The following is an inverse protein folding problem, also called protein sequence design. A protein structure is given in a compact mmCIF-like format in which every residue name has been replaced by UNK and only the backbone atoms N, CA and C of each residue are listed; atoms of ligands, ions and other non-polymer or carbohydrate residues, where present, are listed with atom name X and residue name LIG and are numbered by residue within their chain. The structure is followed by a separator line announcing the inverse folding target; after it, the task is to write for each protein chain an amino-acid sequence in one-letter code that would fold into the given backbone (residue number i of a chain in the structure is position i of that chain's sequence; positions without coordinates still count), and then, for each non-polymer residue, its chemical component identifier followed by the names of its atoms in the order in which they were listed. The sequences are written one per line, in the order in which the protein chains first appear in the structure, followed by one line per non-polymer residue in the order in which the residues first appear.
data_IF_858401635906
#
_entry.id   IF_858401635906
#
_cell.length_a   1.000
_cell.length_b   1.000
_cell.length_c   1.000
_cell.angle_alpha   90.00
_cell.angle_beta   90.00
_cell.angle_gamma   90.00
#
_symmetry.space_group_name_H-M   'P 1'
#
loop_
_entity.id
_entity.type
_entity.pdbx_description
1 polymer ?
#
# COMPACT_ATOMS: atom_id res chain seq x y z
N UNK A 1 12.01 -3.99 -21.47
CA UNK A 1 10.77 -3.89 -22.14
C UNK A 1 9.99 -3.00 -22.65
N UNK A 2 8.99 -3.18 -23.70
CA UNK A 2 8.44 -2.38 -24.32
C UNK A 2 7.17 -2.04 -24.39
N UNK A 3 7.06 -0.66 -23.95
CA UNK A 3 5.95 0.14 -23.57
C UNK A 3 4.82 0.47 -25.00
N UNK A 4 3.57 -0.11 -24.90
CA UNK A 4 3.15 0.58 -25.68
C UNK A 4 1.99 1.08 -25.03
N UNK A 5 1.40 2.30 -25.37
CA UNK A 5 0.31 3.12 -24.82
C UNK A 5 -0.94 3.35 -25.44
N UNK A 6 -2.07 3.69 -25.19
CA UNK A 6 -3.59 3.65 -26.04
C UNK A 6 -3.84 2.83 -26.55
N UNK A 7 -4.04 1.33 -26.53
CA UNK A 7 -4.20 -0.01 -27.07
C UNK A 7 -5.66 0.39 -26.76
N UNK A 8 -6.47 0.48 -27.46
CA UNK A 8 -8.09 0.52 -27.79
C UNK A 8 -8.62 -1.02 -28.24
N UNK A 9 -9.57 -1.46 -27.46
CA UNK A 9 -10.36 -2.26 -27.46
C UNK A 9 -11.93 -2.40 -26.75
N UNK A 10 -13.18 -2.84 -27.49
CA UNK A 10 -14.35 -2.66 -27.18
C UNK A 10 -14.52 -3.45 -25.87
N UNK A 11 -15.48 -3.15 -24.69
CA UNK A 11 -15.76 -3.57 -23.46
C UNK A 11 -15.97 -5.02 -23.53
N UNK A 12 -16.48 -5.69 -24.74
CA UNK A 12 -16.56 -7.16 -24.53
C UNK A 12 -15.85 -8.05 -25.24
N UNK A 13 -14.15 -7.00 -25.47
CA UNK A 13 -13.26 -8.78 -26.21
C UNK A 13 -12.57 -9.21 -25.53
N UNK A 14 -12.65 -10.50 -26.16
CA UNK A 14 -11.63 -11.27 -25.56
C UNK A 14 -10.59 -11.35 -25.23
N UNK A 15 -9.94 -12.00 -24.17
CA UNK A 15 -8.50 -12.07 -23.33
C UNK A 15 -7.29 -12.37 -24.63
N UNK A 16 -7.54 -12.93 -25.80
CA UNK A 16 -6.78 -12.92 -26.88
C UNK A 16 -6.62 -11.50 -27.94
N UNK A 17 -7.66 -10.67 -27.94
CA UNK A 17 -7.65 -9.79 -28.25
C UNK A 17 -6.39 -8.48 -28.14
N UNK A 18 -6.50 -8.53 -26.83
CA UNK A 18 -5.20 -7.22 -26.62
C UNK A 18 -3.91 -8.35 -27.02
N UNK A 19 -3.19 -9.39 -26.91
CA UNK A 19 -2.23 -9.87 -27.75
C UNK A 19 -1.74 -9.63 -29.27
N UNK A 20 -3.14 -9.93 -29.55
CA UNK A 20 -3.31 -10.17 -31.37
C UNK A 20 -3.27 -8.51 -31.94
N UNK A 21 -3.93 -7.54 -30.67
CA UNK A 21 -3.71 -6.12 -31.52
C UNK A 21 -2.41 -5.88 -31.43
N UNK A 22 -1.49 -6.17 -30.15
CA UNK A 22 -0.02 -6.46 -29.82
C UNK A 22 0.86 -6.28 -30.84
N UNK A 23 0.63 -7.74 -30.96
CA UNK A 23 1.01 -8.24 -32.16
C UNK A 23 1.22 -7.16 -33.39
N UNK A 24 -0.03 -7.16 -33.97
CA UNK A 24 -0.47 -5.81 -34.88
C UNK A 24 0.55 -4.71 -34.74
N UNK A 25 0.39 -4.21 -33.74
CA UNK A 25 1.10 -2.55 -33.57
C UNK A 25 2.56 -3.28 -33.70
N UNK A 26 3.03 -4.02 -33.28
CA UNK A 26 5.10 -4.58 -33.29
C UNK A 26 5.19 -4.68 -34.72
N UNK A 27 4.22 -5.39 -35.39
CA UNK A 27 4.84 -5.85 -36.79
C UNK A 27 5.82 -7.65 -36.60
N UNK A 28 4.82 -8.20 -35.06
CA UNK A 28 5.34 -9.37 -35.10
C UNK A 28 4.70 -10.40 -34.88
N UNK A 29 4.72 -11.71 -34.64
CA UNK A 29 4.17 -13.11 -34.86
C UNK A 29 3.59 -12.73 -33.47
N UNK A 30 2.31 -13.64 -32.54
CA UNK A 30 1.87 -13.69 -31.39
C UNK A 30 2.91 -14.14 -30.57
N UNK A 31 3.27 -15.17 -31.10
CA UNK A 31 4.14 -16.67 -31.00
C UNK A 31 6.19 -15.92 -30.66
N UNK A 32 6.11 -14.97 -30.53
CA UNK A 32 7.31 -14.37 -30.63
C UNK A 32 7.00 -12.92 -28.87
N UNK A 33 5.88 -12.88 -28.67
CA UNK A 33 5.52 -12.58 -27.31
C UNK A 33 5.78 -13.28 -26.32
N UNK A 34 7.06 -13.14 -25.21
CA UNK A 34 7.10 -13.82 -24.29
C UNK A 34 6.56 -13.35 -22.79
N UNK A 35 6.01 -12.06 -22.78
CA UNK A 35 5.52 -11.95 -21.86
C UNK A 35 4.25 -10.47 -22.17
N UNK A 36 3.33 -10.52 -21.82
CA UNK A 36 2.71 -9.24 -21.92
C UNK A 36 2.08 -8.72 -20.32
N UNK A 37 2.41 -7.78 -20.18
CA UNK A 37 1.66 -7.12 -18.60
C UNK A 37 1.30 -6.19 -18.79
N UNK A 38 -0.23 -6.53 -18.44
CA UNK A 38 -0.80 -4.79 -18.56
C UNK A 38 -0.59 -3.98 -17.26
N UNK A 39 -0.59 -2.47 -17.17
CA UNK A 39 0.16 -1.19 -16.89
C UNK A 39 -0.91 -0.68 -16.27
N UNK A 40 -1.80 -0.44 -17.54
CA UNK A 40 -3.39 0.60 -16.74
C UNK A 40 -4.05 -0.11 -17.76
N UNK A 41 -5.41 0.14 -17.11
CA UNK A 41 -6.39 0.00 -18.02
C UNK A 41 -7.42 1.04 -17.52
N UNK A 42 -8.32 1.65 -18.51
CA UNK A 42 -9.20 2.94 -18.46
C UNK A 42 -10.19 2.61 -19.76
N UNK A 43 -11.18 3.36 -18.80
CA UNK A 43 -12.10 3.28 -20.12
C UNK A 43 -12.16 5.09 -20.81
N UNK A 44 -12.25 4.98 -21.70
CA UNK A 44 -12.45 6.00 -22.93
C UNK A 44 -13.84 5.73 -23.62
N UNK A 45 -14.81 6.90 -22.83
CA UNK A 45 -16.08 6.84 -23.10
C UNK A 45 -16.48 8.55 -24.06
N UNK A 46 -15.36 9.02 -24.43
CA UNK A 46 -15.14 10.49 -24.88
C UNK A 46 -16.03 10.30 -26.58
N UNK A 47 -16.59 9.34 -27.30
CA UNK A 47 -17.06 9.06 -28.37
C UNK A 47 -18.18 7.92 -27.99
N UNK A 48 -19.16 8.61 -27.26
CA UNK A 48 -20.49 7.85 -27.38
C UNK A 48 -21.52 7.46 -28.63
N UNK A 49 -22.02 6.47 -29.02
CA UNK A 49 -22.03 5.13 -28.17
C UNK A 49 -20.73 4.71 -28.04
N UNK A 50 -19.32 4.41 -28.62
CA UNK A 50 -18.12 3.63 -29.02
C UNK A 50 -17.53 3.99 -27.44
N UNK A 51 -18.19 3.36 -26.14
CA UNK A 51 -17.06 2.95 -25.55
C UNK A 51 -15.86 2.13 -25.62
N UNK A 52 -14.69 2.61 -25.00
CA UNK A 52 -14.02 1.32 -25.21
C UNK A 52 -12.76 0.98 -23.79
N UNK A 53 -12.13 0.19 -24.10
CA UNK A 53 -11.15 0.14 -23.14
C UNK A 53 -9.66 0.38 -23.28
N UNK A 54 -8.88 1.47 -23.26
CA UNK A 54 -7.75 2.16 -23.57
C UNK A 54 -6.60 1.31 -22.23
N UNK A 55 -5.92 0.77 -23.25
CA UNK A 55 -4.51 0.21 -22.30
C UNK A 55 -3.05 0.47 -22.32
N UNK A 56 -2.27 -0.01 -21.29
CA UNK A 56 -1.11 0.68 -21.48
C UNK A 56 -0.64 -0.62 -21.01
N UNK A 57 0.16 -1.22 -21.98
CA UNK A 57 1.18 -2.63 -21.60
C UNK A 57 2.58 -2.28 -21.64
N UNK A 58 3.35 -3.07 -20.64
CA UNK A 58 4.99 -3.66 -21.45
C UNK A 58 4.99 -5.15 -21.71
N UNK A 59 5.68 -5.23 -23.08
CA UNK A 59 5.92 -6.73 -23.88
C UNK A 59 7.35 -6.97 -23.80
N UNK A 60 7.69 -7.97 -23.11
CA UNK A 60 8.62 -8.54 -23.67
C UNK A 60 8.74 -9.45 -24.57
N UNK A 61 9.66 -9.48 -25.80
CA UNK A 61 9.89 -10.15 -27.23
C UNK A 61 10.81 -11.06 -27.07
N UNK A 62 10.42 -12.10 -27.58
CA UNK A 62 11.83 -13.31 -27.50
C UNK A 62 13.37 -12.79 -28.28
N UNK A 63 14.26 -12.82 -27.76
CA UNK A 63 15.33 -12.22 -28.54
C UNK A 63 15.30 -11.29 -28.92
N UNK A 64 14.35 -10.49 -28.69
CA UNK A 64 14.71 -8.92 -28.62
C UNK A 64 15.06 -7.60 -27.31
N UNK A 65 15.80 -7.80 -26.92
CA UNK A 65 16.36 -6.82 -25.68
C UNK A 65 17.38 -5.86 -25.67
N UNK A 66 17.48 -4.70 -25.48
CA UNK A 66 18.66 -4.20 -25.04
C UNK A 66 18.78 -3.02 -26.36
N UNK A 67 19.26 -3.01 -27.27
CA UNK A 67 19.83 -1.96 -28.27
C UNK A 67 18.74 -2.38 -29.48
N UNK A 68 18.39 -3.80 -29.43
CA UNK A 68 16.86 -4.38 -30.39
C UNK A 68 16.02 -3.64 -29.73
N UNK A 69 15.45 -3.62 -29.12
CA UNK A 69 14.35 -2.84 -28.49
C UNK A 69 14.32 -1.40 -28.88
N UNK A 70 15.44 -0.85 -28.71
CA UNK A 70 15.19 0.85 -29.64
C UNK A 70 15.04 0.21 -30.71
N UNK A 71 15.92 -0.45 -31.69
CA UNK A 71 15.85 -0.80 -32.85
C UNK A 71 14.34 -0.97 -33.35
N UNK A 72 13.34 -1.78 -32.46
CA UNK A 72 12.22 -2.05 -33.14
C UNK A 72 11.22 -1.08 -32.63
N UNK A 73 11.59 -0.14 -31.42
CA UNK A 73 10.57 1.17 -31.44
C UNK A 73 10.97 2.16 -32.49
N UNK A 74 12.10 2.56 -32.87
CA UNK A 74 12.42 3.48 -33.91
C UNK A 74 12.14 3.30 -35.29
N UNK A 75 11.65 2.02 -35.53
CA UNK A 75 10.90 1.64 -36.58
C UNK A 75 9.36 2.04 -36.58
N UNK A 76 8.80 1.71 -35.40
CA UNK A 76 7.24 2.11 -35.59
C UNK A 76 6.99 3.60 -35.43
N UNK A 77 7.58 4.64 -35.54
CA UNK A 77 8.17 5.78 -35.69
C UNK A 77 7.30 6.89 -34.62
N UNK A 78 7.12 7.00 -33.24
CA UNK A 78 6.57 8.05 -32.84
C UNK A 78 4.81 7.58 -31.93
N UNK A 79 4.71 5.87 -32.45
CA UNK A 79 3.38 5.47 -32.10
C UNK A 79 3.45 4.88 -30.58
N UNK A 80 3.38 6.08 -29.62
CA UNK A 80 2.97 6.26 -28.63
C UNK A 80 3.42 4.53 -27.66
N UNK A 81 5.33 4.16 -28.20
CA UNK A 81 5.70 3.18 -28.28
C UNK A 81 7.01 3.87 -27.90
N UNK A 82 7.37 2.94 -26.42
CA UNK A 82 8.92 3.46 -25.87
C UNK A 82 9.10 2.54 -25.51
N UNK A 83 10.84 2.43 -25.05
CA UNK A 83 11.33 1.55 -24.08
C UNK A 83 11.54 1.65 -22.81
N UNK A 84 11.10 1.24 -21.89
CA UNK A 84 10.89 1.38 -20.61
C UNK A 84 12.39 -0.03 -19.98
N UNK A 85 12.73 0.86 -19.04
CA UNK A 85 13.49 0.07 -18.10
C UNK A 85 12.11 -0.52 -17.13
N UNK A 86 12.52 -2.10 -16.50
CA UNK A 86 11.19 -2.74 -15.53
C UNK A 86 11.73 -2.66 -14.20
N UNK A 87 12.43 -0.97 -13.81
CA UNK A 87 12.73 -1.40 -12.51
C UNK A 87 11.26 -1.24 -11.70
N UNK A 88 10.99 -2.42 -11.42
CA UNK A 88 10.04 -1.86 -10.13
C UNK A 88 10.74 -1.73 -8.48
N UNK A 89 10.19 -1.49 -8.04
CA UNK A 89 10.23 -0.23 -6.35
C UNK A 89 11.22 -1.92 -6.22
N UNK A 90 12.57 -1.54 -5.33
CA UNK A 90 13.23 -2.19 -4.89
C UNK A 90 13.41 -1.67 -3.32
N UNK A 91 13.12 -2.54 -2.32
CA UNK A 91 13.40 -2.45 -1.02
C UNK A 91 14.57 -2.12 -0.83
N UNK A 92 15.02 -1.12 -0.13
CA UNK A 92 16.67 -0.59 0.43
C UNK A 92 17.43 -2.14 1.46
N UNK A 93 18.31 -2.26 1.02
CA UNK A 93 19.09 -3.88 1.94
C UNK A 93 19.07 -2.99 3.29
N UNK A 94 18.96 -4.20 4.09
CA UNK A 94 19.18 -3.66 5.39
C UNK A 94 21.04 -2.73 5.73
N UNK A 95 20.90 -1.98 6.71
CA UNK A 95 22.23 -1.87 7.28
C UNK A 95 23.33 -2.68 7.84
N UNK A 96 24.19 -2.16 7.85
CA UNK A 96 25.73 -3.12 8.56
C UNK A 96 25.40 -2.98 10.29
N UNK A 97 24.64 -1.65 11.15
CA UNK A 97 24.60 -1.78 12.44
C UNK A 97 23.39 -2.70 12.63
N UNK A 98 23.46 -3.67 14.20
CA UNK A 98 22.82 -4.49 14.63
C UNK A 98 22.08 -3.38 15.44
N UNK A 99 21.00 -4.10 15.42
CA UNK A 99 20.15 -3.19 16.54
C UNK A 99 20.12 -4.10 17.84
N UNK A 100 20.44 -3.89 18.96
CA UNK A 100 20.50 -4.05 20.10
C UNK A 100 19.29 -4.68 20.39
N UNK A 101 18.00 -3.63 20.16
CA UNK A 101 16.52 -4.15 20.68
C UNK A 101 15.58 -4.02 19.74
N UNK A 102 14.35 -5.20 19.51
CA UNK A 102 13.38 -4.68 18.51
C UNK A 102 13.51 -3.36 17.96
N UNK A 103 12.77 -2.92 16.83
CA UNK A 103 12.41 -1.97 16.64
C UNK A 103 10.51 -2.38 16.84
N UNK A 104 10.29 -0.82 17.15
CA UNK A 104 8.98 -0.74 17.70
C UNK A 104 8.03 -0.11 16.53
N UNK A 105 7.02 -0.50 16.25
CA UNK A 105 5.98 0.31 15.32
C UNK A 105 4.91 0.39 16.23
N UNK A 106 4.79 1.88 16.24
CA UNK A 106 3.16 2.97 17.33
C UNK A 106 1.94 2.37 16.19
N UNK A 107 1.29 1.81 16.10
CA UNK A 107 -0.18 1.94 15.09
C UNK A 107 0.22 0.61 14.36
N UNK A 108 -1.31 -0.04 14.00
CA UNK A 108 -1.10 -1.27 13.19
C UNK A 108 -2.29 -0.89 11.91
N UNK A 109 -2.30 0.58 11.47
CA UNK A 109 -2.98 1.38 10.42
C UNK A 109 -2.07 0.87 9.37
N UNK A 110 -2.48 1.36 8.26
CA UNK A 110 -1.51 0.94 7.08
C UNK A 110 -0.81 0.81 7.18
N UNK A 111 0.10 2.78 7.60
CA UNK A 111 1.47 2.80 7.57
C UNK A 111 2.00 1.75 8.49
N UNK A 112 1.94 1.23 9.67
CA UNK A 112 2.35 0.48 10.66
C UNK A 112 2.49 -1.03 9.99
N UNK A 113 1.30 -1.38 9.47
CA UNK A 113 1.51 -3.00 8.90
C UNK A 113 2.35 -3.20 8.07
N UNK A 114 2.48 -2.38 7.04
CA UNK A 114 3.48 -2.43 5.98
C UNK A 114 4.64 -2.19 6.34
N UNK A 115 5.22 -1.50 7.24
CA UNK A 115 6.74 -1.08 8.04
C UNK A 115 6.76 -2.60 8.73
N UNK A 116 5.57 -2.95 9.48
CA UNK A 116 5.99 -4.21 10.23
C UNK A 116 6.93 -4.77 9.45
N UNK A 117 5.90 -5.60 8.81
CA UNK A 117 5.84 -7.13 7.60
C UNK A 117 7.26 -6.47 6.82
N UNK A 118 7.52 -5.55 6.26
CA UNK A 118 8.61 -5.07 6.11
C UNK A 118 10.11 -5.45 6.31
N UNK A 119 9.91 -4.95 7.45
CA UNK A 119 10.79 -5.16 9.03
C UNK A 119 11.19 -6.80 8.89
N UNK A 120 9.82 -7.10 9.14
CA UNK A 120 9.62 -9.10 9.03
C UNK A 120 10.40 -9.49 8.08
N UNK A 121 10.01 -9.11 6.93
CA UNK A 121 10.81 -9.86 5.78
C UNK A 121 12.28 -9.45 6.33
N UNK A 122 12.71 -8.97 6.33
CA UNK A 122 14.19 -8.05 6.77
C UNK A 122 14.49 -8.67 7.95
N UNK A 123 13.97 -9.32 8.92
CA UNK A 123 14.57 -10.00 9.68
C UNK A 123 14.91 -9.27 11.10
N UNK A 124 14.29 -8.38 11.13
CA UNK A 124 13.84 -7.15 12.25
C UNK A 124 13.19 -7.93 13.88
N UNK A 125 12.26 -8.88 13.38
CA UNK A 125 11.63 -8.68 14.29
C UNK A 125 10.51 -8.04 15.19
N UNK A 126 10.15 -6.81 14.49
CA UNK A 126 9.67 -6.19 15.07
C UNK A 126 8.48 -6.17 16.60
N UNK A 127 8.06 -5.22 16.84
CA UNK A 127 6.98 -5.19 17.82
C UNK A 127 6.18 -4.22 17.38
N UNK A 128 5.36 -4.46 16.95
CA UNK A 128 4.28 -3.70 16.65
C UNK A 128 3.17 -3.02 18.07
N UNK A 129 2.60 -2.32 18.56
CA UNK A 129 1.94 -1.82 19.28
C UNK A 129 0.63 -0.91 18.68
N UNK A 130 -0.62 -1.84 19.03
CA UNK A 130 -1.51 -1.17 18.42
C UNK A 130 -2.64 -1.06 20.01
N UNK A 131 -3.45 0.47 20.03
CA UNK A 131 -4.15 1.33 21.21
C UNK A 131 -5.22 0.33 20.84
N UNK A 132 -5.52 -0.18 19.82
CA UNK A 132 -7.18 -0.78 19.63
C UNK A 132 -6.93 -2.52 19.53
N UNK A 133 -8.28 -2.93 19.56
CA UNK A 133 -8.52 -4.11 19.40
C UNK A 133 -8.05 -4.66 17.92
N UNK A 134 -7.90 -5.64 17.95
CA UNK A 134 -7.95 -7.05 16.60
C UNK A 134 -9.06 -6.25 15.79
N UNK A 135 -8.87 -6.40 14.26
CA UNK A 135 -9.72 -6.14 13.23
C UNK A 135 -10.86 -7.12 13.65
N UNK A 136 -10.80 -8.19 14.24
CA UNK A 136 -12.17 -8.93 14.82
C UNK A 136 -13.05 -8.56 15.49
N UNK A 137 -12.53 -8.43 16.38
CA UNK A 137 -12.99 -7.80 17.75
C UNK A 137 -13.60 -6.18 17.70
N UNK A 138 -12.87 -5.53 16.85
CA UNK A 138 -12.72 -4.03 16.25
C UNK A 138 -13.74 -4.27 15.47
N UNK A 139 -14.66 -5.01 14.48
CA UNK A 139 -15.67 -5.16 13.68
C UNK A 139 -16.77 -5.10 14.98
N UNK A 140 -16.98 -5.94 15.31
CA UNK A 140 -17.70 -5.93 16.79
C UNK A 140 -18.18 -4.66 17.47
N UNK A 141 -16.94 -4.11 18.12
CA UNK A 141 -16.94 -3.13 18.68
C UNK A 141 -17.83 -1.78 17.95
N UNK A 142 -17.24 -1.43 16.61
CA UNK A 142 -17.98 -0.61 15.57
C UNK A 142 -19.38 -0.94 15.18
N UNK A 143 -19.67 -2.22 14.94
CA UNK A 143 -20.90 -2.27 15.03
C UNK A 143 -22.07 -2.41 16.27
N UNK A 144 -21.44 -2.37 17.66
CA UNK A 144 -22.43 -2.41 18.76
C UNK A 144 -22.34 -0.46 18.64
N UNK A 145 -21.15 0.21 18.43
CA UNK A 145 -21.10 1.76 18.52
C UNK A 145 -22.30 1.75 17.85
N UNK A 146 -22.41 1.49 16.06
CA UNK A 146 -24.05 2.33 15.13
C UNK A 146 -24.80 1.76 15.97
N UNK A 147 -25.19 0.89 16.41
CA UNK A 147 -26.17 -0.24 17.10
C UNK A 147 -26.43 0.85 18.73
N UNK A 148 -25.72 1.25 19.27
CA UNK A 148 -26.71 1.77 20.57
C UNK A 148 -25.61 3.14 20.82
N UNK A 149 -24.77 3.64 20.05
CA UNK A 149 -24.02 4.76 20.13
C UNK A 149 -23.43 4.57 21.44
N UNK A 150 -22.37 3.32 21.92
CA UNK A 150 -21.11 3.03 23.12
C UNK A 150 -20.08 3.44 22.02
N UNK A 151 -19.56 5.10 22.30
CA UNK A 151 -18.00 4.89 21.80
C UNK A 151 -16.89 4.48 23.04
N UNK A 152 -16.07 3.20 22.19
CA UNK A 152 -14.98 2.87 22.74
C UNK A 152 -13.67 3.79 22.08
N UNK A 153 -13.21 5.14 23.34
CA UNK A 153 -12.21 5.71 22.58
C UNK A 153 -11.11 5.25 21.89
N UNK A 154 -10.14 3.89 22.44
CA UNK A 154 -9.26 3.66 22.04
C UNK A 154 -9.57 2.27 21.21
N UNK A 155 -10.64 1.84 20.48
CA UNK A 155 -11.06 1.33 19.85
C UNK A 155 -12.46 1.17 18.74
N UNK A 156 -12.53 1.76 17.47
CA UNK A 156 -13.59 2.36 17.03
C UNK A 156 -12.98 2.80 15.31
N UNK A 157 -14.06 3.34 14.81
CA UNK A 157 -13.80 3.60 13.38
C UNK A 157 -12.22 3.92 12.98
N UNK A 158 -11.64 5.08 14.00
CA UNK A 158 -10.50 5.46 13.71
C UNK A 158 -9.44 4.93 14.30
N UNK A 159 -9.53 3.80 15.47
CA UNK A 159 -8.56 3.25 15.95
C UNK A 159 -8.52 1.89 15.78
N UNK A 160 -7.06 0.77 16.37
CA UNK A 160 -6.97 -0.49 15.83
C UNK A 160 -6.85 -1.07 14.18
N UNK A 161 -6.83 -1.95 14.12
CA UNK A 161 -5.53 -3.11 13.34
C UNK A 161 -6.51 -2.34 12.15
N UNK A 162 -5.35 -2.68 11.19
CA UNK A 162 -6.48 -2.09 9.39
C UNK A 162 -6.73 -0.72 9.89
N UNK A 163 -6.56 0.68 10.86
CA UNK A 163 -7.12 1.81 10.63
C UNK A 163 -8.21 2.33 10.14
N UNK A 164 -8.25 3.46 9.89
CA UNK A 164 -9.68 3.80 9.32
C UNK A 164 -9.76 3.35 7.85
N UNK A 165 -9.21 2.44 7.26
CA UNK A 165 -9.54 1.69 5.61
C UNK A 165 -10.48 0.51 5.73
N UNK A 166 -10.42 -0.27 6.54
CA UNK A 166 -10.62 -1.31 6.88
C UNK A 166 -12.87 -0.89 7.13
N UNK A 167 -13.07 0.25 7.61
CA UNK A 167 -14.03 0.68 7.42
C UNK A 167 -14.91 2.20 6.03
N UNK A 168 -13.89 1.99 5.48
CA UNK A 168 -13.93 3.20 4.28
C UNK A 168 -15.26 2.21 3.25
N UNK A 169 -14.70 3.44 2.05
CA UNK A 169 -15.48 2.47 0.46
C UNK A 169 -14.40 1.64 -0.16
N UNK A 170 -13.30 1.58 0.17
CA UNK A 170 -12.53 1.08 -0.08
C UNK A 170 -11.53 0.86 -1.21
N UNK A 171 -11.88 2.39 -1.61
CA UNK A 171 -11.21 2.84 -2.96
C UNK A 171 -10.10 2.97 -2.74
N UNK A 172 -8.77 2.74 -2.93
CA UNK A 172 -7.53 2.85 -3.13
C UNK A 172 -6.73 3.98 -4.47
N UNK A 173 -7.53 4.88 -4.46
CA UNK A 173 -7.35 6.52 -4.74
C UNK A 173 -5.97 7.53 -4.27
N UNK A 174 -5.15 7.78 -5.43
CA UNK A 174 -4.00 8.21 -4.91
C UNK A 174 -3.60 9.35 -5.88
N UNK A 175 -3.21 10.98 -5.70
CA UNK A 175 -2.94 11.65 -6.70
C UNK A 175 -1.21 12.11 -6.14
N UNK A 176 -1.07 11.00 -5.66
CA UNK A 176 0.83 11.20 -4.91
C UNK A 176 1.47 10.74 -7.12
N UNK A 177 2.27 11.62 -7.07
CA UNK A 177 3.36 10.71 -7.80
C UNK A 177 4.24 9.91 -7.52
N UNK A 178 4.39 8.79 -7.65
CA UNK A 178 5.04 8.07 -7.54
C UNK A 178 6.58 7.33 -8.71
N UNK A 179 7.12 8.37 -8.70
CA UNK A 179 8.12 7.95 -9.83
C UNK A 179 9.19 6.64 -9.25
N UNK A 180 9.01 6.35 -7.37
CA UNK A 180 9.75 5.12 -7.25
C UNK A 180 9.27 3.64 -7.59
N UNK A 181 7.99 3.75 -7.60
CA UNK A 181 6.99 2.30 -7.57
C UNK A 181 6.62 2.12 -6.68
N UNK A 182 6.71 2.61 -5.66
CA UNK A 182 6.22 2.65 -4.15
C UNK A 182 5.02 2.15 -4.38
N UNK A 183 4.03 2.94 -4.78
CA UNK A 183 2.70 2.64 -4.90
C UNK A 183 2.55 1.25 -5.42
N UNK A 184 2.81 1.28 -6.36
CA UNK A 184 2.77 -0.14 -7.16
C UNK A 184 3.56 -1.59 -5.72
N UNK A 185 4.12 -0.80 -5.25
CA UNK A 185 5.12 -2.48 -4.13
C UNK A 185 3.82 -2.86 -3.61
N UNK A 186 2.98 -1.34 -2.88
CA UNK A 186 1.89 -1.45 -2.19
C UNK A 186 0.53 -2.66 -2.56
N UNK A 187 0.15 -2.02 -3.74
CA UNK A 187 -0.79 -2.96 -4.30
C UNK A 187 -0.12 -4.96 -4.66
N UNK A 188 0.79 -4.16 -5.15
CA UNK A 188 1.66 -6.09 -5.33
C UNK A 188 1.20 -6.74 -4.34
N UNK A 189 1.65 -6.35 -2.85
CA UNK A 189 1.62 -6.68 -1.51
C UNK A 189 0.38 -7.09 -1.13
N UNK A 190 -0.50 -5.88 -1.32
CA UNK A 190 -1.93 -6.42 -0.96
C UNK A 190 -2.33 -7.68 -2.30
N UNK A 191 -2.27 -7.72 -3.61
CA UNK A 191 -2.38 -8.76 -4.44
C UNK A 191 -2.08 -10.41 -3.80
N UNK A 192 -0.59 -10.31 -3.04
CA UNK A 192 -0.09 -11.38 -2.30
C UNK A 192 -0.90 -11.63 -1.33
N UNK A 193 -1.36 -10.88 -0.65
CA UNK A 193 -2.45 -11.36 0.55
C UNK A 193 -4.38 -11.53 0.51
N UNK A 194 -4.03 -11.80 -1.39
CA UNK A 194 -5.21 -12.22 -1.66
C UNK A 194 -6.50 -10.53 -2.12
N UNK A 195 -5.86 -9.36 -2.49
CA UNK A 195 -6.67 -8.62 -3.21
C UNK A 195 -6.51 -9.41 -4.60
N UNK A 196 -7.74 -8.73 -5.41
CA UNK A 196 -7.89 -8.91 -6.96
C UNK A 196 -6.67 -8.15 -7.50
N UNK A 197 -6.30 -9.52 -8.89
CA UNK A 197 -4.96 -8.83 -9.43
C UNK A 197 -4.77 -7.60 -10.47
N UNK A 198 -6.60 -7.28 -10.58
CA UNK A 198 -6.82 -6.62 -11.07
C UNK A 198 -6.57 -4.60 -10.69
N UNK A 199 -6.49 -4.64 -9.35
CA UNK A 199 -5.72 -3.61 -8.64
C UNK A 199 -4.30 -2.84 -9.34
N UNK A 200 -3.77 -3.54 -9.71
CA UNK A 200 -2.52 -3.53 -10.13
C UNK A 200 -2.20 -2.54 -11.39
N UNK A 201 -3.91 -2.82 -12.23
CA UNK A 201 -3.73 -1.80 -13.31
C UNK A 201 -4.90 -1.34 -13.95
N UNK A 202 -6.08 -1.52 -13.08
CA UNK A 202 -7.24 -0.95 -13.24
C UNK A 202 -7.08 0.58 -12.68
N UNK A 203 -7.81 1.61 -13.62
CA UNK A 203 -8.21 2.98 -13.17
C UNK A 203 -8.55 2.89 -11.98
N UNK A 204 -8.32 3.69 -10.62
CA UNK A 204 -9.47 3.72 -9.44
C UNK A 204 -9.32 2.53 -8.71
N UNK A 205 -8.53 1.67 -8.52
CA UNK A 205 -8.83 0.32 -7.81
C UNK A 205 -9.69 0.67 -6.88
N UNK A 206 -10.17 -0.40 -6.23
CA UNK A 206 -11.18 -0.62 -5.08
C UNK A 206 -11.09 -2.47 -4.81
N UNK A 207 -10.94 -2.56 -3.19
CA UNK A 207 -10.72 -3.72 -2.05
C UNK A 207 -11.84 -3.33 -1.20
N UNK A 208 -12.84 -4.26 -1.47
CA UNK A 208 -14.24 -4.43 -0.58
C UNK A 208 -13.47 -4.11 0.64
N UNK A 209 -14.12 -3.78 1.82
CA UNK A 209 -13.93 -4.10 3.30
C UNK A 209 -13.73 -5.48 4.26
N UNK A 210 -14.02 -6.37 3.22
CA UNK A 210 -14.41 -7.72 3.80
C UNK A 210 -13.06 -8.49 3.27
N UNK A 211 -12.91 -7.99 1.79
CA UNK A 211 -11.46 -8.62 2.00
C UNK A 211 -10.33 -7.62 2.35
N UNK A 212 -10.30 -6.51 2.34
CA UNK A 212 -9.30 -5.53 3.34
C UNK A 212 -9.26 -6.17 4.69
N UNK A 213 -10.16 -6.44 5.37
CA UNK A 213 -10.27 -7.14 6.92
C UNK A 213 -9.35 -8.63 6.71
N UNK A 214 -9.50 -9.47 5.78
CA UNK A 214 -8.71 -10.75 5.48
C UNK A 214 -7.37 -10.54 5.58
N UNK A 215 -6.94 -9.27 4.01
CA UNK A 215 -5.70 -9.13 4.11
C UNK A 215 -4.44 -8.54 5.40
N UNK A 216 -5.56 -7.79 5.72
CA UNK A 216 -5.02 -7.19 7.14
C UNK A 216 -4.99 -8.62 8.33
N UNK A 217 -5.23 -9.27 8.45
CA UNK A 217 -5.08 -10.40 9.15
C UNK A 217 -4.03 -10.85 8.72
N UNK A 218 -4.08 -11.46 7.57
CA UNK A 218 -3.19 -12.31 7.06
C UNK A 218 -1.45 -11.89 7.18
N UNK A 219 -1.56 -10.16 6.34
CA UNK A 219 -0.37 -9.52 6.79
C UNK A 219 0.21 -9.70 8.74
N UNK A 220 -1.03 -9.63 9.78
CA UNK A 220 -0.53 -9.33 10.78
C UNK A 220 0.20 -11.13 10.93
N UNK A 221 -0.31 -12.10 10.35
CA UNK A 221 0.25 -13.79 10.58
C UNK A 221 1.15 -13.81 10.40
N UNK A 222 1.38 -13.50 9.20
CA UNK A 222 2.93 -13.17 8.24
C UNK A 222 4.15 -12.76 9.05
N UNK A 223 3.68 -11.74 9.86
CA UNK A 223 4.80 -10.51 10.74
C UNK A 223 5.03 -11.54 12.13
N UNK A 224 3.64 -12.07 12.74
CA UNK A 224 3.96 -13.24 13.34
C UNK A 224 5.00 -14.19 13.67
N UNK A 225 4.67 -14.91 12.24
CA UNK A 225 4.96 -15.99 11.68
C UNK A 225 6.54 -16.01 11.54
N UNK A 226 7.06 -14.76 10.96
CA UNK A 226 8.80 -14.25 10.84
C UNK A 226 9.09 -13.84 12.24
N UNK A 227 8.58 -14.21 13.16
CA UNK A 227 9.29 -13.89 15.15
C UNK A 227 8.95 -12.33 15.31
N UNK A 228 8.22 -11.49 14.47
CA UNK A 228 8.15 -10.18 15.11
C UNK A 228 6.61 -10.48 15.96
N UNK A 229 6.14 -9.41 17.05
CA UNK A 229 4.96 -9.15 17.77
C UNK A 229 4.20 -8.57 17.50
N UNK A 230 2.55 -8.25 17.67
CA UNK A 230 1.74 -7.34 17.36
C UNK A 230 0.88 -7.82 18.83
N UNK A 231 1.11 -6.33 19.26
CA UNK A 231 0.15 -6.88 20.51
C UNK A 231 -0.88 -5.12 20.47
N UNK A 232 -2.24 -5.66 20.52
CA UNK A 232 -3.63 -5.15 20.80
C UNK A 232 -3.87 -4.26 22.30
N UNK A 233 -4.70 -3.50 22.03
CA UNK A 233 -5.19 -2.48 23.59
C UNK A 233 -3.48 -2.19 23.99
N UNK A 234 -2.69 -2.02 23.68
CA UNK A 234 -1.83 -1.32 23.81
C UNK A 234 -1.03 -0.11 23.53
N UNK A 235 -1.65 1.34 23.89
CA UNK A 235 -1.73 2.52 23.75
C UNK A 235 0.37 2.79 24.45
N UNK A 236 1.00 3.07 23.06
CA UNK A 236 1.93 4.11 23.60
C UNK A 236 1.85 5.34 24.17
N UNK A 237 2.26 5.38 25.56
CA UNK A 237 1.99 7.07 26.56
C UNK A 237 3.20 8.04 26.82
N UNK A 238 3.90 6.99 26.37
CA UNK A 238 5.38 8.14 26.09
C UNK A 238 6.51 7.44 25.65
N UNK A 239 7.74 8.48 25.43
CA UNK A 239 8.90 8.17 25.06
C UNK A 239 10.06 8.20 25.96
N UNK A 240 10.97 7.05 26.12
CA UNK A 240 12.00 8.07 27.31
C UNK A 240 13.29 7.91 26.44
N UNK A 241 13.57 9.25 26.28
CA UNK A 241 15.20 9.73 25.61
C UNK A 241 15.64 10.25 26.98
N UNK A 242 17.02 9.67 26.57
CA UNK A 242 18.13 9.64 27.30
C UNK A 242 19.36 10.08 26.51
N UNK A 243 20.21 11.41 26.94
CA UNK A 243 21.07 12.07 26.27
C UNK A 243 21.04 11.80 24.38
N UNK A 244 19.61 12.63 24.00
CA UNK A 244 19.37 12.58 22.62
C UNK A 244 19.06 11.31 22.16
N UNK A 245 19.06 10.40 22.57
CA UNK A 245 18.83 8.86 22.06
C UNK A 245 17.62 7.97 22.89
N UNK A 246 16.86 7.69 22.09
CA UNK A 246 15.88 6.41 22.59
C UNK A 246 16.15 5.65 23.17
N UNK A 247 15.36 5.35 24.27
CA UNK A 247 15.98 4.24 25.10
C UNK A 247 14.31 2.90 25.33
N UNK A 248 13.43 3.34 25.48
CA UNK A 248 12.26 2.89 25.40
C UNK A 248 11.16 3.80 24.95
N UNK A 249 10.04 2.68 25.14
CA UNK A 249 8.77 3.42 25.21
C UNK A 249 7.91 3.20 26.05
N UNK A 250 6.86 3.68 26.67
CA UNK A 250 5.94 3.22 27.86
C UNK A 250 4.77 2.82 27.19
N UNK A 251 3.89 2.03 27.38
CA UNK A 251 2.75 1.02 27.15
C UNK A 251 1.91 1.54 28.67
N UNK A 252 0.97 1.40 27.90
CA UNK A 252 -0.70 1.94 29.26
C UNK A 252 -0.12 2.41 30.50
N UNK A 253 0.52 3.66 30.37
CA UNK A 253 1.12 4.28 31.42
C UNK A 253 2.45 3.70 32.84
N UNK A 254 2.20 2.19 32.31
CA UNK A 254 3.17 1.49 33.14
C UNK A 254 3.91 0.15 32.28
N UNK A 255 3.86 0.02 31.55
CA UNK A 255 5.12 -0.95 30.74
C UNK A 255 5.97 -0.51 30.12
N UNK A 256 7.38 -0.63 30.43
CA UNK A 256 8.30 -0.23 29.77
C UNK A 256 9.00 -1.66 28.79
N UNK A 257 8.53 -0.71 27.15
CA UNK A 257 9.46 -1.82 26.43
C UNK A 257 11.10 -0.93 25.68
N UNK A 258 12.19 -1.58 25.91
CA UNK A 258 13.24 -1.22 25.54
C UNK A 258 13.27 -1.06 24.09
N UNK A 259 13.63 0.03 23.18
CA UNK A 259 13.68 0.08 21.64
C UNK A 259 14.91 1.67 21.54
N UNK A 260 15.92 1.00 20.60
CA UNK A 260 16.32 2.09 19.65
C UNK A 260 15.80 2.79 19.07
N UNK A 261 14.83 1.95 17.92
CA UNK A 261 14.11 2.87 16.95
C UNK A 261 12.65 2.78 17.27
N UNK A 262 11.77 3.46 17.50
CA UNK A 262 10.49 3.64 17.31
C UNK A 262 9.94 4.49 16.10
N UNK A 263 9.04 3.68 14.89
CA UNK A 263 8.17 4.05 14.20
C UNK A 263 6.71 4.90 14.18
N UNK A 264 6.28 5.90 14.80
CA UNK A 264 5.38 6.29 15.10
C UNK A 264 4.65 6.17 13.59
N UNK A 265 3.41 5.47 13.19
CA UNK A 265 2.63 5.37 12.76
C UNK A 265 0.88 5.57 13.23
N UNK A 266 0.83 6.52 13.55
CA UNK A 266 -0.31 6.37 14.77
C UNK A 266 -1.75 7.17 13.87
N UNK A 267 -1.48 7.57 12.47
CA UNK A 267 -2.82 8.79 11.93
C UNK A 267 -2.56 9.91 12.61
N UNK A 268 -3.63 10.47 12.22
CA UNK A 268 -4.01 11.76 12.39
C UNK A 268 -4.89 12.15 13.34
N UNK A 269 -5.46 11.30 14.12
CA UNK A 269 -6.47 11.05 15.04
C UNK A 269 -5.64 10.83 16.86
N UNK A 270 -4.16 10.16 16.29
CA UNK A 270 -4.46 10.27 18.18
C UNK A 270 -3.46 11.38 18.68
N UNK A 271 -4.14 12.40 19.13
CA UNK A 271 -4.06 14.14 19.69
C UNK A 271 -2.72 13.73 20.52
N UNK A 272 -3.36 12.43 21.95
CA UNK A 272 -2.70 12.48 22.88
C UNK A 272 -1.09 11.97 22.88
N UNK A 273 -1.14 11.16 21.50
CA UNK A 273 0.65 10.39 21.09
C UNK A 273 1.21 12.17 20.67
N UNK A 274 0.37 12.90 19.85
CA UNK A 274 1.18 14.01 19.27
C UNK A 274 1.29 14.89 20.48
N UNK A 275 0.71 15.42 21.52
CA UNK A 275 0.91 16.11 22.90
C UNK A 275 2.27 15.40 23.56
N UNK A 276 2.26 14.30 23.30
CA UNK A 276 3.75 13.43 24.22
C UNK A 276 4.94 13.85 23.33
N UNK A 277 4.25 13.84 22.44
CA UNK A 277 5.46 13.73 21.22
C UNK A 277 6.43 15.39 21.41
N UNK A 278 5.49 16.45 21.21
CA UNK A 278 5.81 17.75 21.64
C UNK A 278 6.14 18.10 23.24
N UNK A 279 5.62 17.53 24.04
CA UNK A 279 6.43 17.61 25.23
C UNK A 279 7.67 17.17 25.24
N UNK A 280 8.15 16.20 25.01
CA UNK A 280 9.34 15.61 24.45
C UNK A 280 10.77 16.31 23.59
N UNK A 281 9.75 17.37 23.21
CA UNK A 281 10.57 18.06 22.41
C UNK A 281 10.70 17.63 20.92
N UNK A 282 10.25 16.90 20.00
CA UNK A 282 10.27 16.22 18.78
C UNK A 282 9.63 17.49 17.72
N UNK A 283 10.91 17.97 17.27
CA UNK A 283 10.00 18.97 16.43
C UNK A 283 8.93 18.68 15.54
N UNK A 284 8.12 19.68 15.14
CA UNK A 284 6.54 19.64 14.90
C UNK A 284 6.06 20.44 13.69
N UNK A 285 5.82 20.69 13.14
CA UNK A 285 5.21 21.53 12.24
C UNK A 285 4.08 21.75 11.80
N UNK A 286 2.73 22.91 11.68
CA UNK A 286 1.16 22.72 11.88
C UNK A 286 1.40 22.65 9.81
N UNK A 287 1.16 21.79 9.62
CA UNK A 287 -0.01 21.48 7.62
C UNK A 287 -1.28 22.22 7.62
N UNK A 288 -1.09 22.43 7.10
CA UNK A 288 -2.59 22.93 6.18
C UNK A 288 -3.32 21.66 6.25
N UNK A 289 -4.74 21.61 6.16
CA UNK A 289 -5.43 20.32 5.44
C UNK A 289 -6.81 20.50 5.24
N UNK A 290 -7.71 20.25 4.58
CA UNK A 290 -8.33 19.92 4.12
C UNK A 290 -10.25 19.77 5.32
N UNK A 291 -10.69 20.36 5.65
CA UNK A 291 -12.01 19.86 6.67
C UNK A 291 -13.18 20.24 5.90
N UNK A 292 -14.01 18.98 5.81
CA UNK A 292 -15.50 19.22 4.86
C UNK A 292 -16.73 18.69 6.29
N UNK A 293 -17.74 18.83 5.49
CA UNK A 293 -18.67 18.25 6.60
C UNK A 293 -19.46 17.60 5.17
N UNK A 294 -19.80 16.10 5.48
CA UNK A 294 -20.83 15.68 4.98
C UNK A 294 -22.29 15.68 5.67
N UNK A 295 -23.07 16.50 4.31
CA UNK A 295 -24.48 16.67 4.32
C UNK A 295 -25.28 15.73 4.18
N UNK A 296 -26.05 14.94 4.66
CA UNK A 296 -26.89 13.97 3.84
C UNK A 296 -28.08 14.80 3.04
N UNK A 297 -28.97 14.67 2.13
CA UNK A 297 -29.60 15.44 1.60
C UNK A 297 -30.91 14.29 1.18
#
# INVERSE_FOLDING_TARGET
MIRINQIKLPLGHDRQDLPAKVSGILGIPAGEIDSLHIIKQSVDARKKPDILYSYVVDVAVRGITGKKEEKLVRKLRGRDVSVQDSLGYRLPEPGTQELARPPVVIGTGPAGLFCGLLLARKGYRPILLERGEDVDARTRRVAEFWENGSLCPDSNVQFGEGGAGTFSDGKLNTLVKDPSGRNKEVLRILVEFGADPSILYVNKPHIGTDVLSRIVKAMREEIVGLGGQVRFLSRVTDFIVEQGRLMAVMVNGNERIDTEVAVPAIGHSARDTFEVLLERGIPMEAKAFAVGLRVQI
#
